data_IF_989909274654
#
_entry.id   IF_989909274654
#
_cell.length_a   1.000
_cell.length_b   1.000
_cell.length_c   1.000
_cell.angle_alpha   90.00
_cell.angle_beta   90.00
_cell.angle_gamma   90.00
#
_symmetry.space_group_name_H-M   'P 1'
#
loop_
_entity.id
_entity.type
_entity.pdbx_description
1 polymer ?
#
# COMPACT_ATOMS: atom_id res chain seq x y z
N UNK A 1 56.19 -25.33 30.05
CA UNK A 1 55.41 -26.38 30.60
C UNK A 1 54.08 -26.23 29.84
N UNK A 2 53.65 -26.54 28.80
CA UNK A 2 52.93 -27.33 27.90
C UNK A 2 51.61 -27.54 28.60
N UNK A 3 50.10 -27.76 27.82
CA UNK A 3 50.31 -27.63 26.80
C UNK A 3 48.67 -27.68 26.27
N UNK A 4 48.15 -27.11 25.10
CA UNK A 4 47.00 -26.80 24.57
C UNK A 4 45.63 -27.74 25.11
N UNK A 5 44.91 -27.05 24.94
CA UNK A 5 43.31 -27.61 24.47
C UNK A 5 42.31 -26.49 23.64
N UNK A 6 42.42 -26.00 22.46
CA UNK A 6 41.22 -25.48 21.44
C UNK A 6 39.90 -26.19 21.72
N UNK A 7 38.84 -25.69 21.94
CA UNK A 7 37.49 -26.05 21.49
C UNK A 7 36.85 -24.88 20.97
N UNK A 8 36.24 -25.03 20.14
CA UNK A 8 35.67 -24.25 18.62
C UNK A 8 33.84 -24.30 19.93
N UNK A 9 33.12 -23.52 19.88
CA UNK A 9 31.96 -23.32 20.34
C UNK A 9 31.31 -22.98 19.34
N UNK A 10 31.59 -23.96 18.17
CA UNK A 10 30.17 -23.78 17.06
C UNK A 10 29.05 -23.71 18.04
N UNK A 11 27.69 -22.83 17.68
CA UNK A 11 26.15 -22.62 18.34
C UNK A 11 26.20 -22.63 17.07
N UNK A 12 25.77 -23.44 16.40
CA UNK A 12 24.31 -23.80 15.36
C UNK A 12 23.36 -23.72 16.17
N UNK A 13 22.79 -22.69 15.59
CA UNK A 13 21.12 -22.05 15.62
C UNK A 13 20.36 -22.23 14.78
N UNK A 14 20.30 -23.15 14.21
CA UNK A 14 19.23 -23.85 13.44
C UNK A 14 18.06 -22.95 13.78
N UNK A 15 17.89 -21.72 12.67
CA UNK A 15 16.30 -21.45 12.77
C UNK A 15 16.24 -21.50 11.61
N UNK A 16 15.17 -23.11 10.98
CA UNK A 16 14.01 -23.45 9.78
C UNK A 16 13.62 -22.47 9.88
N UNK A 17 13.67 -20.69 9.21
CA UNK A 17 12.50 -19.96 8.68
C UNK A 17 12.62 -20.16 6.82
N UNK A 18 11.48 -20.82 6.77
CA UNK A 18 10.77 -20.79 5.57
C UNK A 18 11.60 -19.89 4.29
N UNK A 19 12.20 -20.41 3.52
CA UNK A 19 12.28 -19.92 2.35
C UNK A 19 11.29 -19.74 1.06
N UNK A 20 10.03 -18.85 1.61
CA UNK A 20 8.56 -18.27 0.74
C UNK A 20 10.01 -17.48 -0.45
N UNK A 21 9.80 -18.17 -1.40
CA UNK A 21 10.52 -17.56 -2.57
C UNK A 21 9.39 -16.29 -2.91
N UNK A 22 9.30 -15.23 -2.78
CA UNK A 22 8.75 -14.24 -2.61
C UNK A 22 8.91 -13.77 -4.22
N UNK A 23 7.90 -14.40 -4.94
CA UNK A 23 7.88 -14.13 -6.27
C UNK A 23 7.76 -12.49 -5.74
N UNK A 24 9.20 -11.69 -6.73
CA UNK A 24 9.14 -9.79 -6.66
C UNK A 24 7.92 -9.63 -8.19
N UNK A 25 7.31 -9.16 -7.24
CA UNK A 25 6.00 -8.61 -8.45
C UNK A 25 6.33 -7.11 -9.21
N UNK A 26 6.88 -7.20 -10.24
CA UNK A 26 6.91 -6.13 -11.15
C UNK A 26 6.02 -5.27 -11.69
N UNK A 27 6.37 -4.33 -11.47
CA UNK A 27 5.22 -3.36 -12.15
C UNK A 27 5.39 -2.99 -13.89
N UNK A 28 4.05 -3.22 -13.92
CA UNK A 28 3.63 -3.53 -15.98
C UNK A 28 4.62 -2.65 -16.90
N UNK A 29 3.96 -1.44 -16.19
CA UNK A 29 4.58 -0.08 -16.87
C UNK A 29 6.35 0.46 -16.88
N UNK A 30 6.75 0.56 -15.71
CA UNK A 30 8.00 0.76 -15.49
C UNK A 30 9.10 -0.49 -14.61
N UNK A 31 9.07 -2.00 -14.56
CA UNK A 31 9.91 -2.88 -14.72
C UNK A 31 10.15 -3.43 -13.40
N UNK A 32 10.09 -1.92 -12.32
CA UNK A 32 10.36 -1.89 -11.18
C UNK A 32 9.81 -2.53 -10.24
N UNK A 33 10.12 -3.13 -9.15
CA UNK A 33 9.38 -4.06 -7.85
C UNK A 33 8.69 -3.13 -7.24
N UNK A 34 7.28 -3.86 -7.07
CA UNK A 34 6.18 -3.02 -6.89
C UNK A 34 6.51 -3.39 -5.41
N UNK A 35 7.23 -2.33 -4.27
CA UNK A 35 7.10 -2.58 -2.54
C UNK A 35 5.78 -1.90 -1.93
N UNK A 36 4.74 -2.48 -1.04
CA UNK A 36 3.73 -2.13 -0.48
C UNK A 36 3.56 -1.31 0.36
N UNK A 37 4.93 -0.55 0.47
CA UNK A 37 4.95 0.43 1.45
C UNK A 37 5.03 1.84 1.04
N UNK A 38 6.33 1.49 0.12
CA UNK A 38 7.23 2.42 -0.39
C UNK A 38 6.52 3.09 -1.59
N UNK A 39 6.16 1.78 -2.32
CA UNK A 39 5.84 2.27 -3.93
C UNK A 39 4.08 0.93 -4.47
N UNK A 40 3.28 1.34 -3.89
CA UNK A 40 2.25 1.02 -3.55
C UNK A 40 1.75 0.59 -5.39
N UNK A 41 1.36 -0.49 -5.71
CA UNK A 41 0.56 -0.55 -6.69
C UNK A 41 -0.87 -1.37 -6.78
N UNK A 42 -1.68 -1.31 -7.97
CA UNK A 42 -2.93 -1.92 -7.87
C UNK A 42 -3.10 -2.95 -8.76
N UNK A 43 -3.31 -4.02 -8.58
CA UNK A 43 -3.75 -5.35 -9.27
C UNK A 43 -4.54 -5.10 -10.64
N UNK A 44 -4.36 -5.40 -11.87
CA UNK A 44 -5.32 -5.56 -12.37
C UNK A 44 -6.72 -6.48 -12.73
N UNK A 45 -7.80 -6.15 -12.06
CA UNK A 45 -8.42 -6.96 -12.35
C UNK A 45 -9.59 -7.63 -13.87
N UNK A 46 -8.71 -7.04 -15.07
CA UNK A 46 -9.14 -7.41 -16.26
C UNK A 46 -8.67 -8.67 -17.10
N UNK A 47 -8.11 -9.75 -16.12
CA UNK A 47 -7.33 -10.64 -16.12
C UNK A 47 -5.99 -10.86 -16.84
N UNK A 48 -4.91 -9.95 -16.53
CA UNK A 48 -3.48 -9.84 -16.81
C UNK A 48 -2.73 -10.38 -15.54
N UNK A 49 -3.69 -9.86 -14.50
CA UNK A 49 -3.44 -9.97 -13.08
C UNK A 49 -1.87 -9.13 -12.43
N UNK A 50 -1.50 -8.40 -13.75
CA UNK A 50 -0.13 -7.71 -13.53
C UNK A 50 -0.60 -6.78 -12.52
N UNK A 51 0.48 -6.42 -11.87
CA UNK A 51 0.37 -4.85 -11.02
C UNK A 51 1.23 -3.58 -11.22
N UNK A 52 0.33 -2.51 -11.46
CA UNK A 52 0.66 -0.90 -11.71
C UNK A 52 1.01 -0.33 -10.61
N UNK A 53 2.12 0.14 -10.54
CA UNK A 53 2.31 1.29 -9.18
C UNK A 53 1.10 2.42 -9.79
N UNK A 54 0.83 2.57 -8.22
CA UNK A 54 0.03 4.04 -8.40
C UNK A 54 0.44 5.52 -9.13
N UNK A 55 1.80 5.35 -9.01
CA UNK A 55 1.97 6.70 -9.60
C UNK A 55 2.81 6.29 -11.35
N UNK A 56 2.24 4.89 -11.72
CA UNK A 56 2.64 4.67 -12.98
C UNK A 56 1.30 4.41 -14.15
N UNK A 57 0.47 4.28 -13.34
CA UNK A 57 -0.92 4.71 -13.74
C UNK A 57 -1.32 5.88 -15.29
N UNK A 58 -1.66 5.62 -15.77
CA UNK A 58 -2.06 6.67 -16.88
C UNK A 58 -1.94 8.04 -16.85
N UNK A 59 -3.00 8.56 -15.56
CA UNK A 59 -3.11 9.57 -15.09
C UNK A 59 -2.06 10.03 -14.05
N UNK A 60 -1.04 9.20 -13.91
CA UNK A 60 0.47 9.59 -13.19
C UNK A 60 -0.55 9.23 -11.42
N UNK A 61 -1.55 9.29 -11.41
CA UNK A 61 -2.30 8.75 -9.56
C UNK A 61 -3.32 8.26 -9.50
N UNK A 62 -3.72 7.81 -8.94
CA UNK A 62 -5.35 7.81 -8.33
C UNK A 62 -6.12 9.10 -8.23
N UNK A 63 -7.01 9.08 -8.48
CA UNK A 63 -7.96 10.74 -8.44
C UNK A 63 -7.71 11.15 -7.31
N UNK A 64 -7.55 10.79 -6.23
CA UNK A 64 -7.04 11.20 -4.29
C UNK A 64 -5.98 11.06 -4.29
N UNK A 65 -4.56 11.88 -4.20
CA UNK A 65 -3.34 11.23 -3.61
C UNK A 65 -3.38 11.39 -1.45
N UNK A 66 -3.95 10.48 -1.57
CA UNK A 66 -4.39 9.92 -0.28
C UNK A 66 -2.87 9.02 -0.07
N UNK A 67 -2.08 9.68 1.22
CA UNK A 67 -1.21 8.61 1.54
C UNK A 67 -1.48 7.14 2.21
N UNK A 68 -0.71 5.97 1.20
CA UNK A 68 -1.72 4.75 1.68
C UNK A 68 -2.52 4.49 0.85
N UNK A 69 -3.66 5.03 -0.22
CA UNK A 69 -4.95 4.43 -0.52
C UNK A 69 -4.64 3.63 -1.67
N UNK A 70 -4.97 2.74 -1.73
CA UNK A 70 -4.86 1.68 -3.02
C UNK A 70 -6.39 0.89 -2.57
N UNK A 71 -7.49 1.57 -2.39
CA UNK A 71 -8.41 0.45 -2.71
C UNK A 71 -9.30 1.20 -3.70
N UNK A 72 -9.04 0.38 -5.00
CA UNK A 72 -8.93 0.98 -6.31
C UNK A 72 -9.39 0.10 -7.03
N UNK A 73 -10.25 -0.64 -8.01
CA UNK A 73 -10.19 -1.27 -9.16
C UNK A 73 -9.43 -0.70 -9.85
N UNK A 74 -8.40 -1.37 -10.77
CA UNK A 74 -7.72 -1.29 -12.30
C UNK A 74 -8.11 -1.69 -12.85
N UNK A 75 -8.28 -1.88 -14.11
CA UNK A 75 -8.61 -2.01 -15.47
C UNK A 75 -7.72 -1.34 -16.37
N UNK A 76 -6.63 -2.12 -17.06
CA UNK A 76 -5.37 -1.76 -17.60
C UNK A 76 -6.13 -1.50 -19.19
N UNK A 77 -4.97 -0.60 -19.85
CA UNK A 77 -5.33 -0.47 -21.25
C UNK A 77 -5.27 -1.68 -22.14
N UNK A 78 -4.57 -2.79 -21.88
CA UNK A 78 -4.60 -3.94 -22.70
C UNK A 78 -5.62 -4.93 -22.55
N UNK A 79 -6.54 -5.06 -20.95
CA UNK A 79 -7.59 -5.26 -20.59
C UNK A 79 -9.08 -4.94 -20.97
N UNK A 80 -8.82 -3.87 -20.79
CA UNK A 80 -10.09 -2.74 -21.05
C UNK A 80 -10.63 -3.00 -22.55
N UNK A 81 -11.27 -3.71 -22.65
CA UNK A 81 -12.23 -3.58 -24.38
C UNK A 81 -12.08 -2.00 -25.29
N UNK A 82 -12.27 -1.29 -24.55
CA UNK A 82 -12.43 -0.15 -24.89
C UNK A 82 -10.60 0.68 -24.96
N UNK A 83 -9.86 0.19 -24.84
CA UNK A 83 -8.28 0.54 -24.92
C UNK A 83 -8.09 1.44 -24.16
N UNK A 84 -8.85 2.02 -22.79
CA UNK A 84 -8.61 2.60 -21.57
C UNK A 84 -8.49 2.61 -20.44
N UNK A 85 -7.22 2.87 -19.53
CA UNK A 85 -7.25 2.86 -18.39
C UNK A 85 -8.22 2.84 -17.53
N UNK A 86 -8.73 2.40 -16.88
CA UNK A 86 -10.12 2.85 -15.83
C UNK A 86 -9.29 2.80 -14.50
N UNK A 87 -9.37 3.40 -13.58
CA UNK A 87 -9.17 2.92 -12.00
C UNK A 87 -10.74 3.84 -10.92
N UNK A 88 -11.17 2.57 -10.84
CA UNK A 88 -12.43 3.13 -9.91
C UNK A 88 -12.34 2.67 -8.42
N UNK A 89 -13.09 3.59 -7.82
CA UNK A 89 -13.17 3.41 -6.28
C UNK A 89 -13.42 2.17 -5.56
N UNK A 90 -13.23 1.51 -4.91
CA UNK A 90 -13.79 0.09 -4.40
C UNK A 90 -15.08 1.01 -3.32
N UNK A 91 -15.88 -0.25 -3.00
CA UNK A 91 -16.95 0.01 -1.90
C UNK A 91 -15.74 -0.33 -0.19
N UNK A 92 -15.28 0.59 0.13
CA UNK A 92 -14.71 0.60 1.18
C UNK A 92 -15.01 -0.24 2.52
N UNK A 93 -15.10 -0.87 3.41
CA UNK A 93 -15.18 -1.10 4.69
C UNK A 93 -15.12 0.05 5.48
N UNK A 94 -16.01 0.39 6.39
CA UNK A 94 -15.58 1.49 7.37
C UNK A 94 -14.20 1.42 8.05
N UNK A 95 -13.78 0.31 8.56
CA UNK A 95 -12.84 -0.31 9.17
C UNK A 95 -11.27 0.52 8.53
N UNK A 96 -11.33 0.31 7.02
CA UNK A 96 -10.51 0.73 5.79
C UNK A 96 -10.22 1.94 5.67
N UNK A 97 -11.31 2.58 5.91
CA UNK A 97 -11.78 4.41 6.18
C UNK A 97 -11.07 4.97 7.33
N UNK A 98 -11.51 4.07 8.42
CA UNK A 98 -10.83 4.77 9.21
C UNK A 98 -9.57 4.76 9.64
N UNK A 99 -8.57 3.45 9.32
CA UNK A 99 -7.28 2.75 8.93
C UNK A 99 -6.78 4.05 8.27
N UNK A 100 -7.15 4.34 6.76
CA UNK A 100 -6.84 5.63 6.15
C UNK A 100 -6.79 6.83 6.24
N UNK A 101 -7.78 7.07 7.44
CA UNK A 101 -8.02 8.53 7.86
C UNK A 101 -6.62 8.65 9.16
N UNK A 102 -6.94 7.87 9.79
CA UNK A 102 -5.41 8.01 10.91
C UNK A 102 -4.41 8.11 10.29
N UNK A 103 -4.22 7.34 9.34
CA UNK A 103 -2.48 7.20 8.82
C UNK A 103 -2.55 8.58 8.12
N UNK A 104 -3.40 9.41 6.97
CA UNK A 104 -3.55 10.36 6.52
C UNK A 104 -3.26 11.25 7.61
N UNK A 105 -4.39 11.14 9.05
CA UNK A 105 -3.59 12.46 9.97
C UNK A 105 -2.67 12.41 10.55
N UNK A 106 -1.59 11.18 11.05
CA UNK A 106 -0.44 11.08 11.37
C UNK A 106 0.04 11.63 10.75
N UNK A 107 0.61 11.27 9.22
CA UNK A 107 1.25 11.93 8.13
C UNK A 107 1.42 13.37 8.04
N UNK A 108 0.04 14.27 8.08
CA UNK A 108 -0.02 15.35 8.30
C UNK A 108 0.11 16.65 9.74
N UNK A 109 0.24 15.76 10.60
CA UNK A 109 -0.03 16.48 11.89
C UNK A 109 1.32 16.51 12.48
N UNK A 110 2.36 16.44 11.66
CA UNK A 110 3.50 16.50 12.45
C UNK A 110 3.92 17.67 13.04
N UNK A 111 3.98 18.01 14.80
CA UNK A 111 3.74 18.47 15.80
C UNK A 111 2.83 18.57 16.48
N UNK A 112 1.57 18.24 15.55
CA UNK A 112 0.40 18.52 16.51
C UNK A 112 -0.80 17.51 17.19
N UNK A 113 -0.20 16.26 16.31
CA UNK A 113 -0.58 14.96 17.11
C UNK A 113 -0.24 14.61 18.58
N UNK A 114 -0.85 14.55 19.55
CA UNK A 114 -1.04 14.11 20.62
C UNK A 114 -0.23 12.51 21.00
N UNK A 115 1.00 12.50 19.71
CA UNK A 115 1.38 11.43 19.87
C UNK A 115 0.47 10.39 18.98
N UNK A 116 0.43 10.40 17.78
CA UNK A 116 -0.64 10.29 17.14
C UNK A 116 -2.17 9.19 17.57
N UNK A 117 -1.75 10.22 18.86
CA UNK A 117 -3.74 10.12 19.06
C UNK A 117 -4.55 11.38 18.85
N UNK A 118 -6.13 10.97 18.49
CA UNK A 118 -6.69 11.91 17.61
C UNK A 118 -8.26 11.97 18.19
N UNK A 119 -8.87 12.82 18.66
CA UNK A 119 -10.16 13.09 18.80
C UNK A 119 -10.79 12.98 18.06
N UNK A 120 -12.09 11.82 18.50
CA UNK A 120 -12.74 10.98 17.51
C UNK A 120 -13.95 12.39 16.59
N UNK A 121 -14.13 12.96 17.36
CA UNK A 121 -15.08 14.37 16.37
C UNK A 121 -14.32 14.99 15.98
N UNK A 122 -13.41 15.76 16.84
CA UNK A 122 -13.15 16.91 15.76
C UNK A 122 -11.51 16.60 14.55
N UNK A 123 -11.18 15.39 14.95
CA UNK A 123 -10.19 15.10 13.90
C UNK A 123 -10.68 13.92 12.85
N UNK A 124 -11.25 12.72 13.42
CA UNK A 124 -11.64 11.88 12.67
C UNK A 124 -12.78 12.06 11.74
N UNK A 125 -13.79 12.44 12.79
CA UNK A 125 -15.25 12.53 11.79
C UNK A 125 -15.21 13.99 10.87
N UNK A 126 -14.48 14.78 11.33
CA UNK A 126 -13.95 16.22 10.42
C UNK A 126 -13.04 15.93 8.74
N UNK A 127 -12.14 14.90 9.59
CA UNK A 127 -11.32 14.30 8.24
C UNK A 127 -12.91 13.89 7.29
N UNK A 128 -13.20 12.87 7.70
CA UNK A 128 -14.18 11.96 7.02
C UNK A 128 -15.00 12.82 6.26
N UNK A 129 -16.00 13.48 7.23
CA UNK A 129 -16.68 14.63 6.54
C UNK A 129 -16.42 15.80 5.35
N UNK A 130 -14.79 16.12 5.14
CA UNK A 130 -14.33 17.44 4.56
C UNK A 130 -13.88 16.22 3.48
N UNK A 131 -13.86 14.60 3.35
CA UNK A 131 -13.25 14.21 2.20
C UNK A 131 -14.39 12.87 2.00
N UNK A 132 -15.62 13.21 2.04
CA UNK A 132 -16.66 12.11 1.78
C UNK A 132 -16.40 12.05 0.51
N UNK A 133 -16.87 12.78 -0.42
CA UNK A 133 -17.02 12.46 -1.92
C UNK A 133 -15.68 11.45 -2.43
N UNK A 134 -14.29 11.69 -1.57
CA UNK A 134 -13.58 11.28 -2.19
C UNK A 134 -13.33 9.62 -1.50
N UNK A 135 -14.12 9.49 -0.47
CA UNK A 135 -14.06 8.14 0.37
C UNK A 135 -14.71 6.88 0.05
N UNK A 136 -15.99 7.72 -0.44
CA UNK A 136 -17.44 6.87 -0.66
C UNK A 136 -17.78 7.04 -2.32
N UNK A 137 -17.84 8.37 -3.26
CA UNK A 137 -18.30 7.93 -4.10
C UNK A 137 -17.32 7.51 -5.17
N UNK A 138 -18.03 6.46 -6.22
CA UNK A 138 -17.05 6.03 -7.63
C UNK A 138 -16.94 7.06 -8.02
N UNK A 139 -14.93 7.18 -8.66
CA UNK A 139 -14.69 8.02 -9.30
C UNK A 139 -14.63 7.06 -10.30
N UNK A 140 -14.99 7.74 -11.38
CA UNK A 140 -15.06 6.90 -12.78
C UNK A 140 -13.84 7.17 -13.70
#
# INVERSE_FOLDING_TARGET
MSETVNKHVENTTNSEESSEAESVEKCKNCGKICDPYNKPSLRCSGGCDRRIHTTCLERGSVPVSFVGDVFFELNCISCNPLGEETVVRDKMPWLNVIILTLYNLREKSNGISRRGYFHWKSDITAFVDRNWDFLFKKTV
#
